data_IF_310974710064
#
_entry.id   IF_310974710064
#
_cell.length_a   1.000
_cell.length_b   1.000
_cell.length_c   1.000
_cell.angle_alpha   90.00
_cell.angle_beta   90.00
_cell.angle_gamma   90.00
#
_symmetry.space_group_name_H-M   'P 1'
#
loop_
_entity.id
_entity.type
_entity.pdbx_description
1 polymer ?
#
# COMPACT_ATOMS: atom_id res chain seq x y z
N UNK A 1 -19.30 -17.94 -36.66
CA UNK A 1 -18.70 -18.93 -36.31
C UNK A 1 -17.24 -19.10 -36.34
N UNK A 2 -16.39 -18.22 -36.03
CA UNK A 2 -14.97 -17.76 -36.14
C UNK A 2 -14.24 -17.24 -35.09
N UNK A 3 -14.36 -17.44 -33.66
CA UNK A 3 -13.64 -17.02 -32.70
C UNK A 3 -13.15 -18.17 -31.60
N UNK A 4 -12.81 -19.48 -32.35
CA UNK A 4 -12.34 -20.52 -31.22
C UNK A 4 -10.33 -20.78 -31.92
N UNK A 5 -10.27 -20.34 -32.84
CA UNK A 5 -8.57 -20.23 -32.97
C UNK A 5 -7.37 -19.02 -32.95
N UNK A 6 -8.01 -18.44 -31.72
CA UNK A 6 -7.14 -16.86 -31.88
C UNK A 6 -6.34 -17.39 -30.68
N UNK A 7 -6.70 -18.34 -29.11
CA UNK A 7 -5.38 -18.40 -28.00
C UNK A 7 -4.59 -19.39 -28.40
N UNK A 8 -5.24 -20.44 -29.15
CA UNK A 8 -3.65 -21.24 -29.88
C UNK A 8 -2.43 -20.77 -30.70
N UNK A 9 -3.20 -19.23 -31.15
CA UNK A 9 -2.18 -18.53 -32.23
C UNK A 9 -1.42 -17.56 -31.60
N UNK A 10 -1.94 -17.30 -30.61
CA UNK A 10 -1.05 -15.93 -29.52
C UNK A 10 -0.30 -16.65 -28.75
N UNK A 11 -0.27 -18.06 -28.32
CA UNK A 11 0.39 -18.85 -27.38
C UNK A 11 1.77 -19.65 -28.23
N UNK A 12 1.26 -19.48 -29.19
CA UNK A 12 2.58 -19.77 -30.50
C UNK A 12 3.35 -18.44 -30.81
N UNK A 13 2.58 -17.47 -31.06
CA UNK A 13 3.58 -16.64 -31.31
C UNK A 13 4.73 -15.81 -30.45
N UNK A 14 3.62 -16.04 -29.35
CA UNK A 14 4.37 -16.05 -27.86
C UNK A 14 5.99 -16.94 -27.34
N UNK A 15 5.53 -18.39 -27.57
CA UNK A 15 6.59 -19.18 -27.63
C UNK A 15 7.86 -19.17 -29.02
N UNK A 16 7.03 -18.44 -29.90
CA UNK A 16 8.13 -18.05 -31.21
C UNK A 16 9.29 -16.79 -30.73
N UNK A 17 8.13 -15.61 -30.27
CA UNK A 17 9.37 -14.44 -29.56
C UNK A 17 10.02 -14.80 -28.26
N UNK A 18 9.78 -15.70 -27.61
CA UNK A 18 9.95 -16.31 -26.89
C UNK A 18 11.59 -16.81 -27.16
N UNK A 19 11.51 -17.94 -27.74
CA UNK A 19 12.73 -18.48 -28.43
C UNK A 19 13.57 -17.85 -29.48
N UNK A 20 13.13 -16.96 -30.19
CA UNK A 20 13.94 -16.57 -30.85
C UNK A 20 14.78 -15.24 -29.61
N UNK A 21 14.04 -14.49 -28.63
CA UNK A 21 14.61 -13.48 -27.65
C UNK A 21 15.48 -14.20 -26.73
N UNK A 22 15.62 -15.85 -26.50
CA UNK A 22 16.75 -16.43 -26.00
C UNK A 22 17.56 -16.79 -27.01
N UNK A 23 17.89 -16.97 -28.40
CA UNK A 23 18.50 -17.03 -29.44
C UNK A 23 19.72 -15.89 -29.88
N UNK A 24 19.06 -14.60 -29.06
CA UNK A 24 19.72 -13.16 -29.48
C UNK A 24 19.99 -12.47 -28.80
N UNK A 25 20.24 -13.36 -27.55
CA UNK A 25 20.63 -12.82 -26.07
C UNK A 25 20.61 -11.28 -26.01
N UNK A 26 19.21 -10.83 -25.50
CA UNK A 26 18.42 -9.30 -25.78
C UNK A 26 18.23 -8.38 -27.21
N UNK A 27 17.81 -8.96 -28.30
CA UNK A 27 17.55 -8.07 -29.28
C UNK A 27 16.56 -6.64 -29.37
N UNK A 28 17.02 -6.16 -29.97
CA UNK A 28 16.51 -4.60 -30.09
C UNK A 28 15.35 -4.42 -30.80
N UNK A 29 14.60 -3.69 -30.40
CA UNK A 29 13.08 -3.29 -31.69
C UNK A 29 13.38 -3.10 -33.16
N UNK A 30 14.76 -2.51 -33.14
CA UNK A 30 15.49 -2.91 -34.77
C UNK A 30 15.71 -3.53 -35.44
N UNK A 31 16.34 -4.58 -34.37
CA UNK A 31 17.01 -6.10 -35.13
C UNK A 31 15.35 -6.70 -35.02
N UNK A 32 14.35 -6.89 -34.37
CA UNK A 32 12.79 -7.64 -34.71
C UNK A 32 12.55 -7.05 -36.02
N UNK A 33 12.65 -5.73 -36.28
CA UNK A 33 12.11 -5.29 -37.64
C UNK A 33 13.25 -5.49 -38.75
N UNK A 34 14.48 -5.47 -38.63
CA UNK A 34 15.44 -5.81 -39.61
C UNK A 34 15.11 -7.56 -39.61
N UNK A 35 14.94 -8.77 -38.94
CA UNK A 35 14.53 -9.72 -39.06
C UNK A 35 12.96 -10.18 -39.80
N UNK A 36 12.37 -9.33 -39.58
CA UNK A 36 10.84 -9.48 -40.15
C UNK A 36 10.73 -8.76 -41.66
N UNK A 37 11.88 -7.92 -41.70
CA UNK A 37 12.16 -6.95 -43.65
C UNK A 37 12.79 -8.37 -44.14
N UNK A 38 13.89 -9.31 -43.59
CA UNK A 38 14.29 -10.24 -44.12
C UNK A 38 13.19 -11.37 -44.46
N UNK A 39 12.06 -11.20 -43.82
CA UNK A 39 11.01 -12.93 -43.96
C UNK A 39 10.19 -12.18 -44.60
N UNK A 40 10.25 -10.74 -45.18
CA UNK A 40 9.03 -10.42 -46.41
C UNK A 40 7.94 -10.06 -45.26
N UNK A 41 7.31 -9.97 -44.10
CA UNK A 41 6.69 -9.72 -43.22
C UNK A 41 6.27 -8.27 -43.11
N UNK A 42 6.56 -7.79 -44.12
CA UNK A 42 5.82 -6.26 -43.81
C UNK A 42 4.57 -5.62 -43.19
N UNK A 43 3.70 -6.37 -43.18
CA UNK A 43 2.40 -6.87 -42.62
C UNK A 43 2.63 -6.61 -41.24
N UNK A 44 3.72 -7.20 -40.49
CA UNK A 44 3.75 -7.38 -39.04
C UNK A 44 4.53 -6.02 -38.95
N UNK A 45 5.27 -5.54 -39.72
CA UNK A 45 6.43 -4.09 -39.19
C UNK A 45 5.23 -3.29 -39.20
N UNK A 46 3.99 -3.18 -39.85
CA UNK A 46 2.84 -2.09 -40.19
C UNK A 46 2.27 -2.23 -38.90
N UNK A 47 1.95 -3.29 -38.49
CA UNK A 47 1.17 -3.79 -36.87
C UNK A 47 1.88 -3.27 -36.06
N UNK A 48 3.61 -3.68 -35.31
CA UNK A 48 4.51 -2.99 -35.02
C UNK A 48 4.61 -1.15 -34.83
N UNK A 49 4.65 -0.90 -36.32
CA UNK A 49 4.72 0.81 -36.32
C UNK A 49 3.16 1.63 -35.88
N UNK A 50 2.53 0.53 -36.03
CA UNK A 50 0.92 1.15 -35.62
C UNK A 50 0.78 0.92 -33.86
N UNK A 51 1.24 -0.02 -33.07
CA UNK A 51 1.76 -0.24 -32.18
C UNK A 51 2.60 0.67 -31.44
N UNK A 52 3.33 0.93 -31.87
CA UNK A 52 4.62 1.76 -31.60
C UNK A 52 3.55 3.42 -31.85
N UNK A 53 3.24 3.83 -33.17
CA UNK A 53 2.43 5.00 -32.91
C UNK A 53 0.98 5.29 -31.82
N UNK A 54 0.54 3.90 -31.62
CA UNK A 54 -0.72 4.34 -30.74
C UNK A 54 -0.03 4.71 -29.05
N UNK A 55 1.27 4.12 -29.07
CA UNK A 55 1.90 4.58 -27.83
C UNK A 55 2.40 5.56 -27.72
N UNK A 56 3.19 6.68 -28.89
CA UNK A 56 3.61 7.53 -29.39
C UNK A 56 2.65 8.66 -30.15
N UNK A 57 1.61 9.76 -29.40
CA UNK A 57 1.03 11.25 -29.24
C UNK A 57 2.01 11.95 -30.43
N UNK A 58 1.83 12.68 -31.34
CA UNK A 58 2.53 13.41 -32.34
C UNK A 58 3.80 14.11 -32.07
N UNK A 59 4.86 13.93 -32.24
CA UNK A 59 5.81 14.69 -31.79
C UNK A 59 5.88 16.48 -32.10
N UNK A 60 6.40 17.21 -30.96
CA UNK A 60 6.64 18.51 -30.91
C UNK A 60 8.39 18.30 -31.09
N UNK A 61 8.55 19.46 -31.55
CA UNK A 61 9.98 19.55 -32.57
C UNK A 61 11.08 18.77 -31.40
N UNK A 62 12.05 18.31 -31.84
CA UNK A 62 13.76 17.91 -31.56
C UNK A 62 13.98 18.82 -30.18
N UNK A 63 14.25 18.27 -29.27
CA UNK A 63 14.70 18.96 -27.47
C UNK A 63 14.72 18.46 -26.68
N UNK A 64 15.44 17.78 -26.52
CA UNK A 64 16.01 16.94 -25.47
C UNK A 64 14.65 16.45 -24.32
N UNK A 65 14.43 15.43 -24.50
CA UNK A 65 13.44 14.86 -23.18
C UNK A 65 14.06 15.01 -21.98
N UNK A 66 13.79 15.77 -21.15
CA UNK A 66 14.73 15.73 -19.65
C UNK A 66 14.17 14.69 -19.06
N UNK A 67 15.10 13.99 -18.67
CA UNK A 67 14.40 12.64 -17.77
C UNK A 67 14.39 13.82 -16.31
N UNK A 68 13.08 13.47 -16.14
CA UNK A 68 12.55 14.30 -14.95
C UNK A 68 13.46 13.81 -13.67
N UNK A 69 14.16 15.25 -13.37
CA UNK A 69 14.85 14.78 -11.89
C UNK A 69 14.31 14.39 -10.69
N UNK A 70 14.79 13.75 -9.79
CA UNK A 70 14.77 13.12 -8.85
C UNK A 70 13.85 14.31 -7.32
N UNK A 71 14.46 15.28 -7.66
CA UNK A 71 13.95 15.89 -6.77
C UNK A 71 12.36 16.22 -7.17
N UNK A 72 12.53 16.59 -8.74
CA UNK A 72 10.80 17.14 -9.37
C UNK A 72 9.57 15.83 -9.13
N UNK A 73 9.96 14.71 -9.21
CA UNK A 73 9.27 13.64 -9.14
C UNK A 73 8.97 13.58 -6.96
N UNK A 74 9.98 13.73 -6.52
CA UNK A 74 9.47 13.52 -5.02
C UNK A 74 8.67 15.06 -4.74
N UNK A 75 8.18 16.08 -5.39
CA UNK A 75 7.81 17.06 -4.96
C UNK A 75 6.58 16.46 -6.01
N UNK A 76 6.31 16.01 -6.28
CA UNK A 76 4.86 15.36 -7.10
C UNK A 76 4.29 14.25 -6.34
N UNK A 77 5.42 13.75 -5.88
CA UNK A 77 4.95 12.54 -4.82
C UNK A 77 4.05 13.02 -3.39
N UNK A 78 5.09 14.02 -2.91
CA UNK A 78 4.64 14.60 -1.48
C UNK A 78 3.30 15.56 -1.89
N UNK A 79 3.12 16.22 -3.20
CA UNK A 79 1.60 17.11 -3.30
C UNK A 79 0.69 15.95 -4.02
N UNK A 80 1.21 14.84 -4.30
CA UNK A 80 -0.34 13.65 -4.63
C UNK A 80 -0.92 13.14 -3.51
N UNK A 81 0.06 12.94 -2.19
CA UNK A 81 0.03 12.24 -0.56
C UNK A 81 -1.03 13.22 0.21
N UNK A 82 -0.49 15.00 -0.31
CA UNK A 82 -1.22 16.07 0.66
C UNK A 82 -1.83 16.02 0.06
N UNK A 83 -2.75 15.92 -1.49
CA UNK A 83 -3.99 15.91 -1.78
C UNK A 83 -4.86 14.99 -1.86
N UNK A 84 -4.12 13.88 -1.68
CA UNK A 84 -5.04 12.51 -1.75
C UNK A 84 -5.66 12.07 -0.23
N UNK A 85 -4.76 11.88 0.39
CA UNK A 85 -4.72 11.89 1.97
C UNK A 85 -4.59 12.85 2.96
N UNK A 86 -4.67 14.33 2.18
CA UNK A 86 -4.97 15.28 3.52
C UNK A 86 -6.18 15.65 3.74
N UNK A 87 -7.27 15.24 2.95
CA UNK A 87 -8.57 15.62 3.59
C UNK A 87 -9.46 14.39 3.92
N UNK A 88 -10.11 14.13 4.47
CA UNK A 88 -10.89 13.36 5.02
C UNK A 88 -12.58 13.53 5.40
N UNK A 89 -13.25 13.25 4.36
CA UNK A 89 -15.03 13.10 4.24
C UNK A 89 -15.65 13.00 5.48
N UNK A 90 -16.15 13.82 6.38
CA UNK A 90 -17.20 13.47 7.14
C UNK A 90 -18.36 13.50 6.92
N UNK A 91 -19.12 12.27 6.91
CA UNK A 91 -20.21 12.41 7.41
C UNK A 91 -20.92 13.12 8.10
N UNK A 92 -21.62 14.16 7.90
CA UNK A 92 -22.41 14.65 9.26
C UNK A 92 -23.95 14.38 9.29
N UNK A 93 -24.64 14.30 10.29
CA UNK A 93 -25.95 13.81 10.45
C UNK A 93 -26.72 14.42 8.87
N UNK A 94 -27.69 13.65 8.05
CA UNK A 94 -28.53 13.82 7.45
C UNK A 94 -28.97 15.32 7.28
N UNK A 95 -28.68 16.17 6.40
CA UNK A 95 -29.39 17.26 5.79
C UNK A 95 -27.58 18.31 5.68
N UNK A 96 -26.65 18.04 5.39
CA UNK A 96 -25.52 18.78 5.91
C UNK A 96 -24.47 17.74 4.50
N UNK A 97 -24.09 18.71 3.42
CA UNK A 97 -22.82 18.80 2.81
C UNK A 97 -21.44 17.88 3.43
N UNK A 98 -21.10 16.46 3.18
CA UNK A 98 -19.28 15.93 3.70
C UNK A 98 -18.84 17.42 3.77
N UNK A 99 -18.57 17.53 5.54
CA UNK A 99 -17.03 18.38 5.58
C UNK A 99 -15.84 17.83 4.79
N UNK A 100 -14.82 18.42 4.34
CA UNK A 100 -13.66 17.55 4.13
C UNK A 100 -13.00 18.90 5.21
N UNK A 101 -12.45 17.50 6.18
CA UNK A 101 -11.17 18.30 7.51
C UNK A 101 -10.10 17.39 7.42
N UNK A 102 -8.97 18.63 7.71
CA UNK A 102 -7.83 18.08 7.72
C UNK A 102 -7.05 16.35 8.59
N UNK A 103 -6.53 15.31 8.09
CA UNK A 103 -6.33 14.13 8.51
C UNK A 103 -5.40 14.13 9.41
N UNK A 104 -4.50 15.30 9.75
CA UNK A 104 -3.29 15.78 10.61
C UNK A 104 -3.65 16.00 11.97
N UNK A 105 -4.96 17.21 11.93
CA UNK A 105 -5.63 17.81 13.11
C UNK A 105 -6.71 16.87 13.78
N UNK A 106 -6.83 15.91 12.96
CA UNK A 106 -8.27 14.73 13.51
C UNK A 106 -7.39 13.53 13.86
N UNK A 107 -6.28 13.15 13.75
CA UNK A 107 -5.44 12.07 13.99
C UNK A 107 -5.35 11.95 15.87
N UNK A 108 -6.20 11.03 16.11
CA UNK A 108 -5.80 10.62 17.44
C UNK A 108 -4.50 9.30 17.78
N UNK A 109 -3.84 9.77 18.64
CA UNK A 109 -2.53 8.74 18.74
C UNK A 109 -2.98 7.36 18.82
N UNK A 110 -2.48 6.26 18.60
CA UNK A 110 -2.66 4.41 18.41
C UNK A 110 -1.81 4.32 19.71
N UNK A 111 -1.97 3.61 20.29
CA UNK A 111 -0.97 2.16 21.20
C UNK A 111 -0.30 1.48 20.15
N UNK A 112 0.74 1.86 20.11
CA UNK A 112 1.80 0.93 19.90
C UNK A 112 2.40 0.41 20.31
N UNK A 113 2.84 -0.97 19.90
CA UNK A 113 3.64 -2.10 21.00
C UNK A 113 4.62 -2.31 20.04
N UNK A 114 5.85 -3.12 20.68
CA UNK A 114 6.59 -3.87 20.44
C UNK A 114 5.73 -5.30 20.40
N UNK A 115 6.00 -5.91 18.75
CA UNK A 115 5.16 -7.07 18.64
C UNK A 115 5.75 -8.51 19.51
N UNK A 116 7.21 -8.35 19.69
CA UNK A 116 7.76 -9.76 20.73
C UNK A 116 6.88 -9.58 21.65
N UNK A 117 6.92 -8.49 22.30
CA UNK A 117 6.29 -8.68 24.24
C UNK A 117 4.68 -8.76 23.93
N UNK A 118 4.43 -8.91 22.60
CA UNK A 118 2.72 -9.19 22.23
C UNK A 118 2.91 -10.91 21.99
N UNK A 119 2.13 -11.50 22.96
CA UNK A 119 2.30 -13.50 23.09
C UNK A 119 1.01 -13.37 21.64
N UNK A 120 1.29 -14.38 20.57
CA UNK A 120 0.64 -14.41 19.62
C UNK A 120 -0.72 -14.45 19.64
N UNK A 121 -1.54 -13.24 19.60
CA UNK A 121 -2.83 -13.69 19.77
C UNK A 121 -3.73 -14.22 18.43
N UNK A 122 -3.41 -15.96 18.52
CA UNK A 122 -3.73 -16.67 17.61
C UNK A 122 -5.79 -16.29 17.69
N UNK A 123 -6.18 -15.71 16.44
CA UNK A 123 -7.34 -16.50 16.30
C UNK A 123 -8.87 -17.19 17.34
N UNK A 124 -9.51 -16.07 17.23
CA UNK A 124 -10.61 -16.58 18.42
C UNK A 124 -10.77 -16.23 20.19
N UNK A 125 -11.69 -15.68 19.83
CA UNK A 125 -12.34 -15.32 21.92
C UNK A 125 -12.10 -15.70 23.08
N UNK A 126 -11.01 -14.67 23.60
CA UNK A 126 -10.43 -14.52 24.65
C UNK A 126 -11.29 -12.72 24.87
N UNK A 127 -11.93 -12.54 26.35
CA UNK A 127 -12.71 -11.68 26.71
C UNK A 127 -12.01 -10.31 26.04
N UNK A 128 -12.50 -9.33 25.56
CA UNK A 128 -11.79 -7.66 24.92
C UNK A 128 -11.73 -7.10 26.53
N UNK A 129 -11.90 -7.63 27.48
CA UNK A 129 -11.75 -7.15 28.50
C UNK A 129 -10.06 -7.06 28.73
N UNK A 130 -9.65 -8.49 28.77
CA UNK A 130 -8.20 -9.09 28.68
C UNK A 130 -7.31 -8.11 27.47
N UNK A 131 -7.97 -7.56 26.54
CA UNK A 131 -7.36 -6.72 25.14
C UNK A 131 -7.11 -5.75 26.28
N UNK A 132 -8.27 -5.01 26.46
CA UNK A 132 -7.87 -4.06 27.32
C UNK A 132 -6.82 -3.74 28.72
N UNK A 133 -7.23 -4.63 28.88
CA UNK A 133 -6.27 -4.98 30.15
C UNK A 133 -4.55 -5.11 29.53
N UNK A 134 -4.54 -5.96 28.74
CA UNK A 134 -3.39 -5.61 27.81
C UNK A 134 -2.67 -4.51 27.19
N UNK A 135 -3.67 -3.57 26.60
CA UNK A 135 -3.22 -2.57 26.40
C UNK A 135 -2.83 -1.52 26.88
N UNK A 136 -3.27 -1.34 28.32
CA UNK A 136 -2.86 -0.48 29.84
C UNK A 136 -1.55 -0.91 30.54
N UNK A 137 -1.35 -2.28 29.94
CA UNK A 137 0.36 -3.07 30.94
C UNK A 137 1.41 -2.80 29.38
N UNK A 138 1.37 -2.23 29.20
CA UNK A 138 2.34 -2.08 27.89
C UNK A 138 2.33 -0.76 27.56
N UNK A 139 3.71 -0.62 28.02
CA UNK A 139 4.55 0.91 27.70
C UNK A 139 4.49 1.46 26.13
N UNK A 140 3.62 2.48 25.49
CA UNK A 140 3.81 2.38 24.04
C UNK A 140 5.02 2.95 23.36
N UNK A 141 5.26 2.52 22.30
CA UNK A 141 6.21 3.29 21.66
C UNK A 141 5.62 4.68 21.35
N UNK A 142 6.12 5.87 21.45
CA UNK A 142 5.92 6.90 20.87
C UNK A 142 6.16 6.76 19.21
N UNK A 143 5.31 7.65 18.54
CA UNK A 143 5.28 7.52 17.37
C UNK A 143 6.57 7.79 16.91
N UNK A 144 7.23 9.04 17.13
CA UNK A 144 8.74 9.78 16.67
C UNK A 144 9.48 8.45 16.52
N UNK A 145 9.44 7.66 17.72
CA UNK A 145 10.42 6.36 18.06
C UNK A 145 10.63 5.52 17.05
N UNK A 146 9.44 5.63 16.28
CA UNK A 146 9.46 4.54 15.41
C UNK A 146 10.55 5.06 14.20
N UNK A 147 10.96 6.09 13.79
CA UNK A 147 11.68 6.90 12.88
C UNK A 147 12.80 7.06 13.17
N UNK A 148 13.12 6.67 14.51
CA UNK A 148 14.42 7.69 15.16
C UNK A 148 15.41 6.58 14.76
N UNK A 149 15.33 5.17 14.80
CA UNK A 149 16.16 4.05 13.89
C UNK A 149 15.95 3.99 12.51
N UNK A 150 16.99 4.15 11.52
CA UNK A 150 16.70 3.76 10.41
C UNK A 150 16.54 1.82 10.83
N UNK A 151 15.46 1.66 9.94
CA UNK A 151 15.16 0.25 9.57
C UNK A 151 14.80 -0.10 8.35
N UNK A 152 15.29 -0.81 7.72
CA UNK A 152 15.18 -1.37 6.30
C UNK A 152 13.55 -2.08 5.96
N UNK A 153 13.37 -2.83 7.09
CA UNK A 153 11.80 -3.56 7.14
C UNK A 153 10.93 -3.09 8.72
N UNK A 154 9.68 -2.27 8.07
CA UNK A 154 8.77 -1.96 9.03
C UNK A 154 7.61 -3.29 9.04
N UNK A 155 7.24 -4.03 9.88
CA UNK A 155 6.38 -4.68 9.94
C UNK A 155 4.89 -4.27 10.96
N UNK A 156 4.13 -4.21 10.66
CA UNK A 156 2.97 -3.51 11.43
C UNK A 156 1.58 -4.45 11.46
N UNK A 157 1.12 -5.34 12.46
CA UNK A 157 0.31 -6.30 12.81
C UNK A 157 -0.51 -5.43 13.14
N UNK A 158 -2.16 -6.43 13.56
CA UNK A 158 -3.21 -5.60 14.29
C UNK A 158 -4.87 -6.12 13.85
N UNK A 159 -5.50 -6.03 14.57
CA UNK A 159 -6.95 -6.50 14.25
C UNK A 159 -7.47 -5.62 12.86
N UNK A 160 -8.75 -6.09 12.49
CA UNK A 160 -9.15 -5.30 11.75
C UNK A 160 -9.93 -4.02 11.86
N UNK A 161 -9.78 -3.09 11.16
CA UNK A 161 -10.40 -1.73 12.18
C UNK A 161 -9.77 -0.71 12.68
N UNK A 162 -8.77 -1.44 13.31
CA UNK A 162 -7.45 -0.88 14.64
C UNK A 162 -6.97 0.51 14.44
N UNK A 163 -6.85 0.96 12.48
CA UNK A 163 -6.14 2.06 12.86
C UNK A 163 -4.79 2.07 11.74
N UNK A 164 -4.85 0.57 10.93
CA UNK A 164 -3.40 0.56 10.22
C UNK A 164 -3.32 1.00 9.09
N UNK A 165 -4.38 1.24 8.20
CA UNK A 165 -4.34 2.20 7.12
C UNK A 165 -4.26 3.61 7.56
N UNK A 166 -4.99 3.85 8.84
CA UNK A 166 -4.93 5.29 9.25
C UNK A 166 -3.60 5.79 9.54
N UNK A 167 -2.83 5.08 10.33
CA UNK A 167 -1.16 5.19 10.51
C UNK A 167 -0.35 5.02 9.41
N UNK A 168 -0.45 4.59 8.37
CA UNK A 168 0.14 4.26 6.98
C UNK A 168 0.06 6.01 6.52
N UNK A 169 -1.28 6.33 6.15
CA UNK A 169 -1.84 7.43 5.74
C UNK A 169 -0.94 8.85 6.45
N UNK A 170 -0.97 8.95 7.78
CA UNK A 170 -0.54 9.87 8.27
C UNK A 170 1.05 9.55 8.21
N UNK A 171 2.04 8.56 8.54
CA UNK A 171 2.87 8.32 8.00
C UNK A 171 3.49 9.02 6.06
N UNK A 172 2.19 9.00 5.54
CA UNK A 172 2.69 9.16 4.16
C UNK A 172 2.78 11.09 3.84
N UNK A 173 1.85 11.64 4.96
CA UNK A 173 1.79 12.91 5.08
C UNK A 173 2.62 13.54 5.82
N UNK A 174 3.48 12.76 6.68
CA UNK A 174 4.22 13.57 7.99
C UNK A 174 5.50 13.35 6.72
N UNK A 175 5.88 12.46 6.09
CA UNK A 175 6.75 12.32 4.82
C UNK A 175 6.49 13.54 3.93
N UNK A 176 5.40 13.63 3.46
CA UNK A 176 5.63 14.92 2.55
C UNK A 176 5.96 16.26 3.09
N UNK A 177 5.23 16.03 4.70
CA UNK A 177 5.78 17.77 5.19
C UNK A 177 7.01 17.60 5.84
N UNK A 178 7.91 16.53 5.77
CA UNK A 178 9.69 16.33 5.67
C UNK A 178 9.88 16.34 7.54
N UNK A 179 8.48 15.22 7.97
CA UNK A 179 8.76 15.09 9.33
C UNK A 179 9.17 13.91 9.56
N UNK A 180 9.51 12.69 8.63
CA UNK A 180 9.93 11.71 9.05
C UNK A 180 10.77 10.97 7.91
N UNK A 181 11.47 9.72 7.60
CA UNK A 181 11.91 9.18 6.34
C UNK A 181 13.04 10.44 5.71
N UNK A 182 13.44 10.79 6.16
CA UNK A 182 14.72 12.32 5.63
C UNK A 182 15.35 11.67 4.86
N UNK A 183 16.18 10.51 4.95
CA UNK A 183 17.18 9.82 4.42
C UNK A 183 15.98 9.04 2.73
N UNK A 184 14.45 8.87 2.86
CA UNK A 184 13.99 8.56 1.66
C UNK A 184 13.74 9.70 0.78
N UNK A 185 14.50 9.34 -0.25
CA UNK A 185 13.56 10.60 -1.80
C UNK A 185 12.41 9.83 -2.01
N UNK A 186 12.00 8.98 -1.92
CA UNK A 186 10.70 8.15 -2.44
C UNK A 186 9.87 7.35 -1.72
N UNK A 187 8.61 7.83 -1.66
CA UNK A 187 7.82 6.66 -1.01
C UNK A 187 6.70 6.58 -2.18
N UNK A 188 6.41 4.79 -2.34
CA UNK A 188 5.19 4.61 -2.96
C UNK A 188 3.61 3.91 -1.82
N UNK A 189 3.14 3.63 -2.47
CA UNK A 189 2.08 3.39 -1.27
C UNK A 189 0.87 2.32 -2.25
N UNK A 190 0.79 1.51 -1.82
CA UNK A 190 0.23 0.26 -2.51
C UNK A 190 -1.22 -0.43 -1.38
N UNK A 191 -1.75 -0.53 -1.47
CA UNK A 191 -3.25 -1.40 -1.36
C UNK A 191 -3.00 -2.92 -1.94
N UNK A 192 -3.08 -3.47 -1.15
CA UNK A 192 -3.20 -5.02 -1.86
C UNK A 192 -4.80 -5.41 -2.49
N UNK A 193 -5.94 -4.53 -2.10
CA UNK A 193 -7.20 -4.89 -2.64
C UNK A 193 -6.95 -4.42 -3.63
N UNK A 194 -6.31 -3.17 -4.22
CA UNK A 194 -6.07 -2.45 -5.61
C UNK A 194 -5.38 -2.94 -6.40
N UNK A 195 -4.19 -3.78 -5.95
CA UNK A 195 -3.31 -4.48 -6.55
C UNK A 195 -3.82 -5.66 -7.18
N UNK A 196 -4.90 -6.51 -6.60
CA UNK A 196 -5.41 -8.05 -7.44
C UNK A 196 -6.35 -7.77 -8.61
N UNK A 197 -6.41 -6.11 -8.68
CA UNK A 197 -7.03 -5.65 -9.84
C UNK A 197 -6.19 -6.31 -11.59
N UNK A 198 -5.03 -6.40 -10.86
CA UNK A 198 -4.20 -6.06 -12.00
C UNK A 198 -2.59 -7.44 -12.18
N UNK A 199 -3.63 -8.24 -12.43
CA UNK A 199 -2.42 -9.69 -12.05
C UNK A 199 -1.69 -9.49 -13.36
N UNK A 200 -1.56 -8.60 -14.25
CA UNK A 200 -0.50 -9.21 -15.35
C UNK A 200 1.07 -8.34 -15.90
N UNK A 201 0.58 -7.27 -14.04
CA UNK A 201 1.71 -6.66 -14.06
C UNK A 201 2.96 -7.55 -13.39
N UNK A 202 4.35 -7.55 -14.15
CA UNK A 202 5.32 -8.56 -13.96
C UNK A 202 6.42 -7.66 -12.96
N UNK A 203 6.90 -6.58 -12.75
CA UNK A 203 7.75 -6.03 -12.14
C UNK A 203 7.27 -4.44 -11.87
N UNK A 204 8.56 -4.08 -10.76
CA UNK A 204 7.87 -2.75 -10.08
C UNK A 204 7.95 -1.27 -10.91
N UNK A 205 8.67 -1.58 -12.27
CA UNK A 205 8.36 -0.41 -13.00
C UNK A 205 7.23 0.05 -13.69
N UNK A 206 6.60 -1.22 -14.21
CA UNK A 206 5.44 -1.73 -14.72
C UNK A 206 4.04 -0.81 -13.69
N UNK A 207 4.01 -1.80 -12.45
CA UNK A 207 3.63 -1.52 -10.75
C UNK A 207 3.23 0.50 -10.83
N UNK A 208 4.54 0.95 -10.97
CA UNK A 208 4.73 2.50 -10.75
C UNK A 208 3.93 3.70 -12.13
N UNK A 209 3.87 2.63 -13.06
CA UNK A 209 3.38 3.32 -14.44
C UNK A 209 1.90 3.17 -14.07
N UNK A 210 1.30 2.03 -13.23
CA UNK A 210 0.04 1.83 -13.82
C UNK A 210 -0.32 3.06 -12.79
N UNK A 211 0.02 2.89 -11.32
CA UNK A 211 -0.45 3.61 -10.02
C UNK A 211 0.01 4.74 -9.58
N UNK A 212 0.98 5.25 -10.52
CA UNK A 212 1.88 6.51 -10.42
C UNK A 212 1.73 7.38 -11.74
N UNK A 213 1.29 7.09 -12.95
CA UNK A 213 1.69 7.47 -14.30
C UNK A 213 1.42 8.50 -14.17
N UNK A 214 0.75 9.79 -14.06
CA UNK A 214 1.19 11.01 -14.18
C UNK A 214 2.22 11.51 -13.01
N UNK A 215 2.87 10.88 -12.45
CA UNK A 215 3.84 11.33 -11.71
C UNK A 215 5.16 10.64 -12.05
N UNK A 216 4.83 9.58 -12.26
CA UNK A 216 6.70 8.39 -12.79
C UNK A 216 6.35 7.83 -14.34
N UNK A 217 6.90 8.80 -15.32
CA UNK A 217 7.04 8.43 -16.42
C UNK A 217 8.41 8.11 -17.07
N UNK A 218 9.08 7.03 -17.23
CA UNK A 218 10.05 6.94 -17.91
C UNK A 218 11.00 7.14 -16.78
N UNK A 219 10.68 7.17 -15.89
CA UNK A 219 11.78 6.81 -14.43
C UNK A 219 12.26 5.90 -13.57
N UNK A 220 13.84 6.01 -13.79
CA UNK A 220 14.35 4.77 -13.11
C UNK A 220 14.51 4.58 -11.92
N UNK A 221 13.57 4.31 -10.82
CA UNK A 221 13.76 4.45 -9.35
C UNK A 221 15.10 3.75 -8.68
N UNK A 222 15.65 2.54 -9.63
CA UNK A 222 16.85 1.31 -8.76
C UNK A 222 17.95 2.33 -8.51
N UNK A 223 18.22 3.50 -8.80
CA UNK A 223 19.19 4.61 -8.23
C UNK A 223 19.14 4.84 -6.96
N UNK A 224 17.67 5.03 -6.45
CA UNK A 224 17.12 6.19 -5.51
C UNK A 224 16.66 5.55 -4.07
N UNK A 225 17.09 6.19 -3.03
CA UNK A 225 16.81 5.41 -1.71
C UNK A 225 15.18 5.90 -2.22
N UNK A 226 14.62 4.08 -2.12
CA UNK A 226 13.35 4.51 -2.28
C UNK A 226 12.23 3.62 -0.72
N UNK A 227 10.94 3.49 -0.99
CA UNK A 227 10.30 3.22 0.78
C UNK A 227 9.15 3.10 -0.32
N UNK A 228 8.96 1.49 -0.04
CA UNK A 228 7.46 0.98 -0.71
C UNK A 228 6.78 0.23 0.51
N UNK A 229 5.39 1.17 0.48
CA UNK A 229 4.32 0.76 1.75
C UNK A 229 3.65 -0.15 1.13
N UNK A 230 3.11 -1.08 1.83
CA UNK A 230 2.43 -2.31 1.26
C UNK A 230 1.26 -2.62 2.58
N UNK A 231 0.05 -2.01 2.07
CA UNK A 231 -1.45 -2.05 3.07
C UNK A 231 -2.05 -2.87 2.41
N UNK A 232 -2.90 -3.74 3.89
CA UNK A 232 -3.58 -4.73 4.02
C UNK A 232 -2.65 -6.43 3.14
N UNK A 233 -2.12 -6.85 3.47
CA UNK A 233 -1.06 -7.86 2.77
C UNK A 233 -2.16 -8.85 2.96
N UNK A 234 -2.96 -9.40 4.48
CA UNK A 234 -4.39 -10.21 4.18
C UNK A 234 -5.41 -9.85 3.49
N UNK A 235 -5.36 -8.72 2.42
CA UNK A 235 -6.23 -8.75 1.09
C UNK A 235 -5.39 -9.09 0.03
N UNK A 236 -4.29 -9.49 -0.52
CA UNK A 236 -3.64 -9.64 -0.82
C UNK A 236 -4.05 -11.02 -1.46
N UNK A 237 -4.74 -11.20 -2.88
CA UNK A 237 -5.05 -12.45 -3.27
C UNK A 237 -4.24 -13.60 -3.36
N UNK A 238 -3.00 -13.28 -3.44
CA UNK A 238 -2.11 -14.44 -3.87
C UNK A 238 -0.87 -14.47 -2.63
N UNK A 239 -1.40 -14.17 -1.44
CA UNK A 239 -0.30 -14.16 -0.48
C UNK A 239 0.23 -15.28 -0.28
N UNK A 240 -0.30 -16.72 -0.43
CA UNK A 240 0.37 -17.75 -0.50
C UNK A 240 1.13 -17.80 -1.44
N UNK A 241 1.39 -17.36 -2.98
CA UNK A 241 2.35 -17.45 -3.11
C UNK A 241 3.08 -16.62 -3.38
N UNK A 242 3.43 -15.48 -3.01
CA UNK A 242 4.34 -14.41 -2.48
C UNK A 242 4.94 -14.85 -1.22
N UNK A 243 4.68 -16.10 -0.27
CA UNK A 243 4.96 -16.74 0.77
C UNK A 243 5.83 -18.15 0.57
N UNK A 244 5.59 -18.51 -0.64
CA UNK A 244 6.36 -19.58 -1.14
C UNK A 244 7.15 -19.45 -2.75
N UNK A 245 7.91 -18.71 -2.58
CA UNK A 245 8.68 -18.52 -4.01
C UNK A 245 9.07 -20.12 -4.66
N UNK A 246 9.34 -21.37 -4.00
CA UNK A 246 9.58 -22.36 -5.14
C UNK A 246 8.05 -22.66 -5.76
N UNK A 247 6.79 -22.45 -5.20
CA UNK A 247 5.90 -22.46 -6.10
C UNK A 247 5.92 -21.72 -7.35
N UNK A 248 5.10 -22.79 -8.63
CA UNK A 248 5.20 -22.30 -10.05
C UNK A 248 4.51 -20.55 -9.71
N UNK A 249 4.61 -19.37 -9.60
CA UNK A 249 3.23 -18.55 -9.81
C UNK A 249 3.00 -18.24 -11.26
N UNK A 250 2.02 -18.41 -11.40
CA UNK A 250 1.17 -18.07 -12.64
C UNK A 250 1.15 -15.94 -12.60
N UNK A 251 1.47 -15.71 -11.89
CA UNK A 251 0.24 -14.37 -11.36
C UNK A 251 1.72 -13.45 -11.68
N UNK A 252 1.99 -12.49 -12.54
CA UNK A 252 3.02 -11.97 -12.45
C UNK A 252 3.28 -10.76 -11.52
N UNK A 253 1.63 -10.23 -11.10
CA UNK A 253 1.99 -9.67 -9.77
C UNK A 253 2.92 -10.10 -8.35
N UNK A 254 2.74 -11.14 -8.25
CA UNK A 254 3.83 -11.66 -7.03
C UNK A 254 5.40 -11.23 -7.41
N UNK A 255 5.66 -11.30 -8.45
CA UNK A 255 7.06 -11.06 -8.55
C UNK A 255 7.44 -9.67 -8.70
N UNK A 256 6.45 -8.64 -8.98
CA UNK A 256 6.33 -7.33 -8.41
C UNK A 256 6.92 -6.91 -7.19
N UNK A 257 6.26 -7.66 -5.83
CA UNK A 257 5.62 -7.72 -4.63
C UNK A 257 7.01 -8.43 -4.22
N UNK A 258 7.58 -9.32 -4.81
CA UNK A 258 8.93 -9.88 -4.87
C UNK A 258 10.22 -8.95 -4.56
N UNK A 259 9.99 -8.58 -5.95
CA UNK A 259 10.96 -7.54 -6.29
C UNK A 259 11.25 -6.03 -5.03
N UNK A 260 10.12 -5.56 -4.68
CA UNK A 260 9.79 -4.75 -3.33
C UNK A 260 10.72 -4.94 -2.41
N UNK A 261 10.69 -6.37 -1.99
CA UNK A 261 11.81 -7.14 -0.89
C UNK A 261 13.35 -6.33 -1.17
N UNK A 262 13.46 -5.61 -1.89
CA UNK A 262 14.92 -5.71 -2.08
C UNK A 262 15.16 -3.93 -1.83
N UNK A 263 14.37 -3.12 -1.43
CA UNK A 263 14.29 -1.68 -1.12
C UNK A 263 13.75 -2.02 0.21
N UNK A 264 13.54 -0.80 0.82
CA UNK A 264 13.29 -0.10 2.39
C UNK A 264 11.78 -0.34 1.98
N UNK A 265 11.22 -0.96 3.29
CA UNK A 265 9.52 -1.20 3.05
C UNK A 265 9.22 -1.87 4.70
N UNK A 266 7.57 -1.27 4.35
CA UNK A 266 6.52 -1.38 5.45
C UNK A 266 6.01 -2.35 4.91
N UNK A 267 5.15 -2.93 5.68
CA UNK A 267 3.78 -4.22 5.55
C UNK A 267 2.93 -3.89 6.33
N UNK A 268 2.00 -3.69 6.25
CA UNK A 268 0.68 -3.53 6.96
C UNK A 268 -0.17 -5.04 6.76
N UNK A 269 -0.67 -5.21 7.86
CA UNK A 269 -1.63 -6.66 7.61
C UNK A 269 -2.31 -7.00 9.01
N UNK A 270 -3.22 -8.00 8.56
CA UNK A 270 -3.49 -8.77 10.01
C UNK A 270 -2.31 -9.31 10.85
N UNK A 271 -2.35 -9.95 12.10
CA UNK A 271 -1.37 -10.59 12.75
C UNK A 271 -1.19 -11.47 12.01
N UNK A 272 -1.90 -12.83 11.77
CA UNK A 272 -1.71 -14.08 10.90
C UNK A 272 -0.75 -13.22 9.70
N UNK A 273 -0.83 -12.46 8.55
CA UNK A 273 -0.28 -12.59 7.92
C UNK A 273 0.99 -11.97 7.66
N UNK A 274 1.45 -10.98 8.57
CA UNK A 274 2.14 -10.28 8.99
C UNK A 274 3.47 -11.87 9.41
N UNK A 275 2.74 -12.24 10.80
CA UNK A 275 3.72 -13.41 11.05
C UNK A 275 4.25 -14.04 9.94
N UNK A 276 3.50 -14.56 9.29
CA UNK A 276 3.62 -15.86 7.97
C UNK A 276 4.84 -14.69 6.98
N UNK A 277 4.86 -13.50 6.87
CA UNK A 277 5.55 -12.54 6.02
C UNK A 277 7.01 -12.55 6.77
N UNK A 278 6.72 -12.26 8.28
CA UNK A 278 7.69 -12.47 8.96
C UNK A 278 9.10 -13.97 8.84
N UNK A 279 8.07 -15.17 8.67
CA UNK A 279 9.29 -16.45 8.55
C UNK A 279 9.70 -16.15 7.44
N UNK A 280 9.58 -15.64 6.32
CA UNK A 280 10.23 -15.78 4.58
C UNK A 280 11.10 -14.12 4.62
N UNK A 281 10.75 -13.47 5.38
CA UNK A 281 11.64 -12.25 5.12
C UNK A 281 13.16 -12.19 5.98
N UNK A 282 14.13 -12.71 4.79
CA UNK A 282 15.36 -13.05 5.19
C UNK A 282 16.26 -12.39 6.69
N UNK A 283 16.54 -13.01 7.48
CA UNK A 283 17.18 -12.53 8.68
C UNK A 283 18.32 -12.07 8.44
N UNK A 284 18.43 -11.16 7.93
CA UNK A 284 19.58 -9.80 7.73
C UNK A 284 19.83 -8.78 7.73
N UNK A 285 18.11 -8.65 7.62
CA UNK A 285 17.61 -6.93 7.53
C UNK A 285 17.39 -6.54 9.02
N UNK A 286 17.87 -5.36 9.41
CA UNK A 286 17.38 -4.48 10.58
C UNK A 286 16.05 -4.13 10.29
N UNK A 287 15.10 -5.31 11.44
CA UNK A 287 13.71 -4.90 10.97
C UNK A 287 12.94 -4.57 12.56
N UNK A 288 11.82 -3.59 12.30
CA UNK A 288 10.90 -2.79 13.53
C UNK A 288 9.69 -4.08 13.03
N UNK A 289 9.05 -4.61 14.37
CA UNK A 289 7.98 -5.41 13.95
C UNK A 289 7.01 -4.91 15.31
N UNK A 290 5.95 -3.98 14.92
CA UNK A 290 5.15 -3.06 15.79
C UNK A 290 3.69 -3.72 15.40
N UNK A 291 2.56 -3.81 16.74
CA UNK A 291 1.42 -4.63 16.57
C UNK A 291 0.76 -2.97 17.09
N UNK A 292 -0.26 -3.12 15.94
CA UNK A 292 -1.03 -1.61 16.72
C UNK A 292 -2.37 -2.19 17.77
N UNK A 293 -2.78 -2.06 19.15
CA UNK A 293 -3.40 -2.41 20.03
C UNK A 293 -4.43 -0.99 19.84
N UNK A 294 -4.52 -0.31 19.05
CA UNK A 294 -5.83 0.94 19.20
C UNK A 294 -5.49 2.16 19.87
N UNK A 295 -6.94 2.31 20.36
CA UNK A 295 -6.85 3.81 21.13
C UNK A 295 -6.57 3.13 22.79
N UNK A 296 -5.66 3.64 23.51
CA UNK A 296 -6.04 3.75 24.90
C UNK A 296 -6.80 4.39 25.57
N UNK A 297 -7.22 4.68 26.89
CA UNK A 297 -8.12 5.27 27.79
C UNK A 297 -8.00 7.02 27.04
N UNK A 298 -6.39 7.45 27.12
CA UNK A 298 -6.75 8.56 26.69
C UNK A 298 -7.03 8.93 25.26
N UNK A 299 -6.13 7.86 24.30
CA UNK A 299 -6.94 8.62 22.73
C UNK A 299 -8.55 8.23 22.94
N UNK A 300 -9.33 7.33 23.28
CA UNK A 300 -10.60 7.98 23.91
C UNK A 300 -11.48 8.29 23.99
N UNK A 301 -10.41 9.21 25.17
CA UNK A 301 -11.35 10.24 25.74
C UNK A 301 -11.10 11.58 24.76
N UNK A 302 -9.58 11.78 24.24
CA UNK A 302 -9.64 12.36 23.22
C UNK A 302 -10.14 12.57 21.85
N UNK A 303 -10.66 11.09 21.23
CA UNK A 303 -11.44 11.00 20.59
C UNK A 303 -12.93 11.56 20.83
N UNK A 304 -13.24 11.17 21.77
CA UNK A 304 -14.99 11.99 21.91
C UNK A 304 -14.72 13.27 22.22
N UNK A 305 -14.17 13.80 22.90
CA UNK A 305 -13.41 15.20 22.76
C UNK A 305 -13.78 15.72 21.84
N UNK A 306 -12.95 15.78 20.40
CA UNK A 306 -12.26 16.33 19.67
C UNK A 306 -13.42 15.83 18.26
N UNK A 307 -14.21 14.61 17.99
CA UNK A 307 -15.11 14.27 17.43
C UNK A 307 -16.37 13.61 17.15
N UNK A 308 -16.67 13.28 18.41
CA UNK A 308 -18.20 13.74 19.00
C UNK A 308 -18.46 14.76 18.84
N UNK A 309 -19.90 15.05 18.30
CA UNK A 309 -20.68 16.38 18.38
C UNK A 309 -21.10 16.46 19.93
N UNK A 310 -21.35 17.85 20.01
CA UNK A 310 -21.57 18.18 21.50
C UNK A 310 -22.40 17.60 22.31
N UNK A 311 -23.72 17.57 21.98
CA UNK A 311 -25.09 17.51 21.98
C UNK A 311 -24.75 16.01 22.38
N UNK A 312 -24.03 15.02 21.93
CA UNK A 312 -23.77 13.25 21.86
C UNK A 312 -22.88 13.10 23.29
N UNK A 313 -21.85 13.92 23.46
CA UNK A 313 -20.73 13.54 24.46
C UNK A 313 -20.90 13.23 25.68
N UNK A 314 -21.81 13.96 25.80
CA UNK A 314 -22.39 13.28 27.61
C UNK A 314 -23.25 11.67 27.57
N UNK A 315 -23.82 11.36 26.54
CA UNK A 315 -24.07 10.24 26.39
C UNK A 315 -23.54 9.19 26.06
N UNK A 316 -22.57 9.30 25.56
CA UNK A 316 -21.02 8.75 24.61
C UNK A 316 -20.58 8.22 25.75
N UNK A 317 -20.21 9.14 26.88
CA UNK A 317 -18.96 9.38 27.88
C UNK A 317 -20.14 8.74 29.01
N UNK A 318 -21.15 8.46 29.31
CA UNK A 318 -22.21 7.94 30.16
C UNK A 318 -22.55 6.33 29.24
N UNK A 319 -22.17 6.13 28.17
CA UNK A 319 -22.58 5.15 27.84
C UNK A 319 -20.86 3.78 28.26
N UNK A 320 -20.21 4.74 28.04
CA UNK A 320 -18.54 4.49 28.11
C UNK A 320 -18.59 4.10 30.00
N UNK A 321 -19.11 5.03 30.80
CA UNK A 321 -19.00 4.69 32.24
C UNK A 321 -19.59 3.41 32.59
N UNK A 322 -20.87 3.16 31.81
CA UNK A 322 -21.65 2.37 32.31
C UNK A 322 -21.62 1.13 31.66
N UNK A 323 -21.22 0.79 30.37
CA UNK A 323 -20.75 -0.20 30.05
C UNK A 323 -19.53 -1.05 29.35
N UNK A 324 -18.88 -2.04 30.03
CA UNK A 324 -17.39 -2.48 30.13
C UNK A 324 -17.29 -2.62 28.61
N UNK A 325 -18.73 -3.22 27.74
CA UNK A 325 -18.52 -3.72 26.32
C UNK A 325 -17.91 -2.38 25.34
N UNK A 326 -18.87 -1.43 25.78
CA UNK A 326 -18.89 -0.60 24.93
C UNK A 326 -17.53 0.32 25.08
N UNK A 327 -16.63 0.16 26.50
CA UNK A 327 -15.82 0.61 26.76
C UNK A 327 -14.66 -0.35 26.25
N UNK A 328 -14.85 -1.35 26.14
CA UNK A 328 -13.63 -2.57 25.24
C UNK A 328 -14.27 -2.17 23.73
N UNK A 329 -14.93 -2.00 23.10
CA UNK A 329 -14.66 -1.40 21.88
C UNK A 329 -15.07 -0.33 21.08
N UNK A 330 -14.49 0.73 22.42
CA UNK A 330 -13.91 1.68 21.60
C UNK A 330 -12.32 1.95 21.48
N UNK A 331 -12.02 0.97 22.40
CA UNK A 331 -10.51 0.62 21.83
C UNK A 331 -10.08 0.87 20.43
N UNK A 332 -11.18 0.16 19.63
CA UNK A 332 -10.87 -0.22 18.19
C UNK A 332 -11.14 1.39 17.84
N UNK A 333 -10.96 1.92 16.86
CA UNK A 333 -11.21 3.48 16.43
C UNK A 333 -12.36 3.42 15.04
N UNK A 334 -12.17 2.40 14.71
CA UNK A 334 -13.83 1.88 13.68
C UNK A 334 -14.98 1.55 14.37
N UNK A 335 -14.93 1.17 15.47
CA UNK A 335 -16.37 0.36 16.29
C UNK A 335 -16.68 2.06 16.67
N UNK A 336 -15.97 2.63 17.61
CA UNK A 336 -16.01 3.94 18.10
C UNK A 336 -16.61 5.18 17.48
N UNK A 337 -16.10 5.20 16.18
CA UNK A 337 -16.29 5.79 15.20
C UNK A 337 -18.05 5.82 14.44
N UNK A 338 -17.98 4.30 14.70
CA UNK A 338 -19.36 3.45 14.33
C UNK A 338 -20.34 3.87 15.20
N UNK A 339 -20.13 3.94 16.22
CA UNK A 339 -21.18 4.28 17.78
C UNK A 339 -21.81 6.07 17.89
N UNK A 340 -21.37 6.16 17.08
CA UNK A 340 -21.43 8.12 16.88
C UNK A 340 -21.83 8.68 15.83
N UNK A 341 -21.03 8.20 15.06
CA UNK A 341 -21.53 8.55 13.34
C UNK A 341 -22.68 8.03 13.07
N UNK A 342 -23.37 7.26 13.50
CA UNK A 342 -24.46 6.68 12.78
C UNK A 342 -24.48 6.12 11.64
N UNK A 343 -23.69 5.57 10.97
CA UNK A 343 -23.42 4.43 9.84
C UNK A 343 -24.59 3.48 10.55
N UNK A 344 -25.79 3.58 9.44
CA UNK A 344 -26.27 2.60 9.12
C UNK A 344 -25.72 1.81 8.03
N UNK A 345 -25.15 0.16 8.02
CA UNK A 345 -24.71 -0.52 7.35
C UNK A 345 -25.09 -0.61 5.96
N UNK A 346 -24.57 -0.13 4.95
CA UNK A 346 -25.26 -0.91 3.38
C UNK A 346 -23.50 -0.68 2.69
#
# INVERSE_FOLDING_TARGET
MIDQDNTKTDEKAYSMITKWMQMNANPTLEELKSALKNMNRMDLIRKIDEFTKLSSSPEMPSGFSASKDLSTVSAELKKFYLKHYGKISEHQPLLKVPANVDLMQKFVDLCIVDAVNTQMDAVFSVERKKFLEKQMNYTPIPYSDLFMKEKSVVLISGIAGIGKTWLLRKCLLDWSNDSIWNDVKLVFYFECRRLNQYQNISNINELLSVFYKDIINDFNISNHASLFIIDGLDEFKYLNELLNPSLKCNYPVVNALAEIQKYKHVVAGRVYAIDQYQSISTEHSDKLTIQIMGFNENGVNNYVENHVMEEKKDVVKATLKESPIAKAMASVPFYLSSMYNGRRFQ
#
